data_IF_183894825466
#
_entry.id   IF_183894825466
#
_cell.length_a   1.000
_cell.length_b   1.000
_cell.length_c   1.000
_cell.angle_alpha   90.00
_cell.angle_beta   90.00
_cell.angle_gamma   90.00
#
_symmetry.space_group_name_H-M   'P 1'
#
loop_
_entity.id
_entity.type
_entity.pdbx_description
1 polymer ?
#
# COMPACT_ATOMS: atom_id res chain seq x y z
N UNK A 1 4.58 -27.25 -3.75
CA UNK A 1 3.88 -26.73 -2.95
C UNK A 1 3.71 -24.99 -2.41
N UNK A 2 2.80 -24.24 -2.23
CA UNK A 2 2.77 -22.85 -2.22
C UNK A 2 3.47 -22.10 -0.99
N UNK A 3 3.73 -21.01 -1.33
CA UNK A 3 5.09 -20.62 -0.13
C UNK A 3 4.40 -20.89 1.31
N UNK A 4 3.47 -20.86 1.30
CA UNK A 4 2.71 -21.00 3.15
C UNK A 4 2.65 -22.25 3.68
N UNK A 5 2.17 -23.41 2.28
CA UNK A 5 2.79 -24.78 2.76
C UNK A 5 4.08 -25.16 2.92
N UNK A 6 4.77 -24.77 2.53
CA UNK A 6 6.18 -24.57 2.10
C UNK A 6 6.99 -24.05 3.58
N UNK A 7 6.55 -23.26 3.81
CA UNK A 7 6.93 -21.88 5.37
C UNK A 7 6.13 -22.02 6.24
N UNK A 8 5.80 -23.46 7.12
CA UNK A 8 4.70 -23.25 8.07
C UNK A 8 4.93 -21.95 9.01
N UNK A 9 6.03 -21.89 9.17
CA UNK A 9 6.71 -20.59 10.44
C UNK A 9 7.03 -19.32 9.54
N UNK A 10 6.46 -18.87 8.33
CA UNK A 10 5.95 -17.73 7.60
C UNK A 10 5.14 -16.57 8.70
N UNK A 11 6.10 -15.47 8.89
CA UNK A 11 4.97 -14.67 9.99
C UNK A 11 4.38 -13.62 8.95
N UNK A 12 5.41 -12.99 8.36
CA UNK A 12 4.71 -12.19 7.21
C UNK A 12 5.04 -12.23 5.53
N UNK A 13 4.50 -11.46 5.13
CA UNK A 13 4.21 -11.17 3.66
C UNK A 13 4.57 -9.38 3.62
N UNK A 14 5.68 -9.14 2.62
CA UNK A 14 5.33 -7.39 2.35
C UNK A 14 5.44 -7.32 0.86
N UNK A 15 4.49 -7.07 -0.05
CA UNK A 15 4.23 -7.36 -1.04
C UNK A 15 4.79 -5.41 -1.79
N UNK A 16 5.81 -5.37 -2.64
CA UNK A 16 6.45 -4.21 -2.93
C UNK A 16 5.57 -3.41 -4.33
N UNK A 17 4.42 -3.68 -4.07
CA UNK A 17 3.14 -3.04 -5.37
C UNK A 17 1.73 -3.75 -5.05
N UNK A 18 1.15 -3.04 -5.88
CA UNK A 18 -0.36 -3.05 -5.20
C UNK A 18 -1.19 -4.36 -5.88
N UNK A 19 -0.43 -4.99 -7.06
CA UNK A 19 -0.67 -6.10 -8.39
C UNK A 19 -1.77 -6.88 -7.39
N UNK A 20 -1.03 -7.80 -6.29
CA UNK A 20 -1.38 -8.97 -6.20
C UNK A 20 -3.41 -8.85 -5.62
N UNK A 21 -3.44 -7.56 -4.72
CA UNK A 21 -4.61 -6.73 -4.08
C UNK A 21 -5.50 -6.29 -5.27
N UNK A 22 -5.47 -5.62 -6.07
CA UNK A 22 -6.35 -5.17 -7.15
C UNK A 22 -5.71 -5.49 -8.55
N UNK A 23 -4.99 -6.35 -9.48
CA UNK A 23 -5.03 -6.99 -10.37
C UNK A 23 -5.79 -8.30 -10.42
N UNK A 24 -5.75 -8.89 -8.73
CA UNK A 24 -6.61 -10.30 -8.42
C UNK A 24 -7.08 -10.35 -7.43
N UNK A 25 -7.79 -9.82 -7.05
CA UNK A 25 -8.35 -9.38 -5.87
C UNK A 25 -8.69 -10.59 -5.05
N UNK A 26 -9.89 -11.42 -5.96
CA UNK A 26 -10.59 -12.91 -5.26
C UNK A 26 -9.88 -13.73 -5.20
N UNK A 27 -8.42 -13.87 -5.97
CA UNK A 27 -7.42 -14.79 -5.61
C UNK A 27 -6.50 -14.62 -4.25
N UNK A 28 -6.43 -13.43 -3.87
CA UNK A 28 -5.50 -12.69 -2.87
C UNK A 28 -6.60 -12.95 -1.46
N UNK A 29 -8.37 -12.62 -1.72
CA UNK A 29 -9.13 -13.26 -0.64
C UNK A 29 -9.53 -14.54 -0.62
N UNK A 30 -8.95 -15.47 -1.37
CA UNK A 30 -9.37 -17.38 -1.06
C UNK A 30 -7.79 -16.98 -0.57
N UNK A 31 -6.96 -16.66 -0.57
CA UNK A 31 -5.59 -17.11 -0.18
C UNK A 31 -5.58 -16.36 1.67
N UNK A 32 -5.62 -15.39 1.76
CA UNK A 32 -6.06 -15.00 2.55
C UNK A 32 -7.00 -14.76 3.56
N UNK A 33 -7.82 -14.99 3.54
CA UNK A 33 -9.19 -15.24 4.14
C UNK A 33 -9.46 -15.78 5.15
N UNK A 34 -8.80 -17.39 4.71
CA UNK A 34 -8.33 -17.85 6.24
C UNK A 34 -7.16 -17.90 6.70
N UNK A 35 -6.58 -16.72 6.90
CA UNK A 35 -5.53 -16.13 8.26
C UNK A 35 -6.34 -14.98 8.41
N UNK A 36 -7.69 -14.56 7.88
CA UNK A 36 -8.20 -13.48 8.86
C UNK A 36 -8.04 -13.33 10.35
N UNK A 37 -8.24 -13.83 11.33
CA UNK A 37 -7.78 -14.05 12.60
C UNK A 37 -6.29 -14.12 13.08
N UNK A 38 -5.75 -14.76 12.07
CA UNK A 38 -4.21 -14.43 12.37
C UNK A 38 -3.45 -13.13 11.97
N UNK A 39 -4.10 -12.25 11.14
CA UNK A 39 -4.03 -11.17 10.94
C UNK A 39 -4.50 -9.92 11.26
N UNK A 40 -5.75 -10.37 12.39
CA UNK A 40 -6.50 -9.61 13.19
C UNK A 40 -5.71 -9.64 14.62
N UNK A 41 -5.24 -10.87 15.00
CA UNK A 41 -4.33 -10.55 16.00
C UNK A 41 -2.89 -10.15 16.07
N UNK A 42 -2.40 -10.03 15.02
CA UNK A 42 -1.18 -9.77 14.23
C UNK A 42 0.18 -10.97 14.25
N UNK A 43 -0.84 -12.22 14.18
CA UNK A 43 0.53 -13.59 14.25
C UNK A 43 0.70 -13.48 12.84
N UNK A 44 0.11 -13.17 12.33
CA UNK A 44 0.64 -12.96 10.85
C UNK A 44 0.12 -11.86 10.10
N UNK A 45 1.29 -10.98 9.80
CA UNK A 45 1.58 -9.76 8.76
C UNK A 45 1.56 -9.48 7.55
N UNK A 46 0.74 -8.74 6.73
CA UNK A 46 0.51 -8.32 5.53
C UNK A 46 0.68 -7.11 5.39
N UNK A 47 1.97 -6.29 4.62
CA UNK A 47 2.23 -5.30 4.23
C UNK A 47 2.19 -5.29 3.18
N UNK A 48 1.19 -4.27 2.29
CA UNK A 48 1.24 -4.15 0.73
C UNK A 48 1.81 -2.20 0.24
N UNK A 49 2.24 -2.23 -0.85
CA UNK A 49 3.09 -0.99 -1.07
C UNK A 49 1.61 -0.65 -2.48
N UNK A 50 1.16 0.39 -2.49
CA UNK A 50 0.36 1.42 -2.95
C UNK A 50 -1.25 1.47 -1.78
N UNK A 51 -1.72 2.23 -2.65
CA UNK A 51 -3.18 2.82 -1.39
C UNK A 51 -4.68 2.62 -2.34
N UNK A 52 -4.74 1.91 -3.77
CA UNK A 52 -5.66 1.34 -4.50
C UNK A 52 -6.56 1.12 -4.43
N UNK A 53 -8.22 1.93 -4.72
CA UNK A 53 -9.41 1.36 -3.79
C UNK A 53 -9.62 0.34 -3.95
N UNK A 54 -9.42 -0.73 -4.29
CA UNK A 54 -9.62 -2.25 -4.09
C UNK A 54 -8.68 -2.82 -3.17
N UNK A 55 -7.55 -2.23 -2.68
CA UNK A 55 -6.84 -2.72 -1.72
C UNK A 55 -7.33 -1.95 -0.79
N UNK A 56 -7.61 -0.62 -0.62
CA UNK A 56 -8.56 -0.13 0.85
C UNK A 56 -9.70 -1.04 0.84
N UNK A 57 -10.43 -1.43 -0.09
CA UNK A 57 -11.34 -2.30 0.45
C UNK A 57 -10.98 -3.65 1.11
N UNK A 58 -9.79 -4.17 0.57
CA UNK A 58 -9.33 -5.46 1.37
C UNK A 58 -8.83 -5.05 2.11
N UNK A 59 -8.27 -3.55 2.72
CA UNK A 59 -7.69 -3.21 4.05
C UNK A 59 -9.07 -3.22 5.08
N UNK A 60 -9.97 -2.58 4.26
CA UNK A 60 -11.28 -2.75 5.51
C UNK A 60 -11.88 -3.90 5.62
N UNK A 61 -11.72 -4.91 4.69
CA UNK A 61 -12.32 -6.41 5.24
C UNK A 61 -11.28 -7.07 6.27
N UNK A 62 -10.16 -6.20 6.87
CA UNK A 62 -9.10 -7.03 7.18
C UNK A 62 -8.02 -8.06 6.96
N UNK A 63 -7.95 -8.56 5.49
CA UNK A 63 -7.20 -9.09 4.97
C UNK A 63 -5.62 -8.75 4.84
N UNK A 64 -5.24 -7.66 4.86
CA UNK A 64 -3.95 -6.38 5.03
C UNK A 64 -3.94 -5.65 5.84
N UNK A 65 -2.86 -6.00 6.86
CA UNK A 65 -2.16 -5.62 8.24
C UNK A 65 -2.24 -3.74 7.78
N UNK A 66 -1.58 -3.23 6.60
CA UNK A 66 -0.92 -1.83 6.25
C UNK A 66 -1.00 -2.25 5.00
N UNK A 67 -1.24 -1.00 4.57
CA UNK A 67 -0.90 -0.55 2.79
C UNK A 67 0.08 0.85 2.98
N UNK A 68 1.00 0.88 2.08
CA UNK A 68 1.56 2.09 1.93
C UNK A 68 1.55 2.86 0.64
N UNK A 69 1.19 3.90 0.54
CA UNK A 69 1.21 4.24 -0.71
C UNK A 69 1.44 5.86 -0.90
N UNK A 70 1.99 5.69 -2.24
CA UNK A 70 2.11 6.78 -3.44
C UNK A 70 1.41 8.22 -2.70
N UNK A 71 1.92 9.15 -3.74
CA UNK A 71 1.00 10.40 -3.85
C UNK A 71 1.54 10.35 -5.03
N UNK A 72 0.46 9.96 -6.44
CA UNK A 72 0.62 10.02 -7.67
C UNK A 72 0.44 11.32 -7.81
N UNK A 73 -0.76 11.77 -7.74
CA UNK A 73 -1.70 13.05 -7.98
C UNK A 73 -0.83 14.23 -6.86
N UNK A 74 -0.20 14.34 -5.56
CA UNK A 74 1.40 14.93 -5.43
C UNK A 74 2.33 15.11 -5.93
N UNK A 75 2.49 14.19 -6.70
CA UNK A 75 3.94 14.04 -8.20
C UNK A 75 3.51 14.57 -8.90
N UNK A 76 2.16 14.61 -9.90
CA UNK A 76 2.18 15.06 -11.03
C UNK A 76 1.79 16.85 -10.70
N UNK A 77 1.16 17.25 -9.38
CA UNK A 77 1.22 18.47 -9.01
C UNK A 77 2.30 18.86 -8.98
N UNK A 78 3.71 18.78 -8.29
CA UNK A 78 4.39 18.89 -8.01
C UNK A 78 5.47 19.15 -9.16
N UNK A 79 5.64 18.21 -9.81
CA UNK A 79 6.40 17.99 -11.02
C UNK A 79 6.98 19.15 -12.19
N UNK A 80 5.90 20.11 -12.45
CA UNK A 80 5.27 21.11 -13.48
C UNK A 80 6.00 22.66 -12.43
N UNK A 81 5.76 22.70 -11.44
CA UNK A 81 6.25 23.52 -10.90
C UNK A 81 7.37 23.17 -10.05
N UNK A 82 8.22 22.41 -10.29
CA UNK A 82 9.88 22.10 -10.00
C UNK A 82 10.23 22.36 -11.49
N UNK A 83 9.77 21.77 -12.28
CA UNK A 83 10.31 22.26 -13.74
C UNK A 83 10.42 23.89 -14.19
N UNK A 84 9.03 24.48 -13.78
CA UNK A 84 9.16 26.13 -14.18
C UNK A 84 10.65 26.17 -13.35
N UNK A 85 10.70 25.96 -11.74
CA UNK A 85 11.86 26.42 -10.87
C UNK A 85 12.86 26.81 -11.36
N UNK A 86 13.63 25.23 -11.61
CA UNK A 86 14.45 25.08 -12.63
C UNK A 86 15.12 25.89 -14.06
N UNK A 87 14.11 26.14 -14.61
CA UNK A 87 14.16 26.81 -16.03
C UNK A 87 14.38 28.11 -15.50
N UNK A 88 13.63 28.96 -14.26
CA UNK A 88 14.05 30.25 -13.68
C UNK A 88 15.61 30.05 -13.12
N UNK A 89 16.11 29.06 -12.79
CA UNK A 89 17.36 29.15 -12.19
C UNK A 89 16.77 29.20 -10.60
N UNK A 90 15.97 28.61 -10.41
CA UNK A 90 15.89 29.11 -8.75
C UNK A 90 16.61 27.46 -8.42
N UNK A 91 16.90 27.60 -6.87
CA UNK A 91 16.87 26.21 -5.70
C UNK A 91 15.74 25.24 -6.01
N UNK A 92 16.09 24.21 -6.33
CA UNK A 92 15.26 23.12 -5.99
C UNK A 92 15.59 21.67 -4.71
N UNK A 93 14.53 21.30 -4.31
CA UNK A 93 14.95 20.63 -3.32
C UNK A 93 15.25 19.15 -4.25
N UNK A 94 16.26 18.49 -3.55
CA UNK A 94 16.97 16.90 -4.26
C UNK A 94 17.12 16.06 -2.91
N UNK A 95 16.08 14.87 -2.32
CA UNK A 95 14.71 14.40 -3.84
C UNK A 95 13.81 15.83 -3.08
N UNK A 96 12.67 15.68 -3.71
CA UNK A 96 11.41 16.37 -3.31
C UNK A 96 10.43 15.73 -3.09
N UNK A 97 10.24 15.27 -1.69
CA UNK A 97 9.18 14.08 -1.01
C UNK A 97 7.83 15.31 -1.00
N UNK A 98 6.93 13.84 -2.01
CA UNK A 98 6.13 13.96 -1.79
C UNK A 98 4.62 13.22 -0.39
N UNK A 99 5.45 12.39 -0.02
CA UNK A 99 4.23 11.76 1.39
C UNK A 99 4.23 10.58 1.15
N UNK A 100 3.61 10.13 1.89
CA UNK A 100 3.33 8.55 1.70
C UNK A 100 1.73 9.06 2.25
N UNK A 101 0.95 7.97 2.38
CA UNK A 101 -1.12 7.72 2.93
C UNK A 101 -0.39 6.58 3.58
N UNK A 102 -0.95 5.91 4.62
CA UNK A 102 -0.38 4.47 5.50
C UNK A 102 -1.81 4.63 6.05
N UNK A 103 -2.95 3.39 5.41
CA UNK A 103 -3.80 2.45 4.97
C UNK A 103 -3.77 1.48 6.06
N UNK A 104 -4.20 1.32 7.26
CA UNK A 104 -4.88 0.33 7.89
C UNK A 104 -6.38 -0.19 8.20
N UNK A 105 -6.76 -1.16 8.36
CA UNK A 105 -8.38 -1.26 8.69
C UNK A 105 -8.83 -0.25 9.43
N UNK A 106 -8.49 0.26 10.43
CA UNK A 106 -9.03 1.66 11.16
C UNK A 106 -9.31 2.74 10.58
N UNK A 107 -8.06 3.02 9.90
CA UNK A 107 -7.61 4.06 9.05
C UNK A 107 -8.55 4.08 7.64
N UNK A 108 -8.53 3.36 6.97
CA UNK A 108 -9.49 3.16 5.48
C UNK A 108 -10.28 4.52 4.79
N UNK A 109 -11.11 5.07 5.92
CA UNK A 109 -11.97 6.39 5.41
C UNK A 109 -11.40 7.42 5.59
N UNK A 110 -9.83 7.45 5.93
CA UNK A 110 -9.74 9.13 6.10
C UNK A 110 -8.34 8.72 5.46
N UNK A 111 -7.59 7.72 5.67
CA UNK A 111 -5.66 7.54 5.54
C UNK A 111 -5.63 8.15 3.74
N UNK A 112 -6.55 8.30 2.59
CA UNK A 112 -5.67 8.72 1.84
C UNK A 112 -6.10 10.45 1.55
N UNK A 113 -4.78 10.93 1.85
CA UNK A 113 -4.75 12.68 1.47
C UNK A 113 -5.61 13.21 -0.18
N UNK A 114 -5.83 14.09 0.02
CA UNK A 114 -6.81 15.26 -0.45
C UNK A 114 -5.33 15.63 -1.37
#
# INVERSE_FOLDING_TARGET
TDILAANPKLDAFGIMGGWPLFGAPQPYRDLFGPLKDRIASNDFVVGAADTIGDEVAIARDGLVTALVGQRPFEMGYKAPSVMIDLVEGKAVADPVFTGLDECTKDTVDTCIQK
#
